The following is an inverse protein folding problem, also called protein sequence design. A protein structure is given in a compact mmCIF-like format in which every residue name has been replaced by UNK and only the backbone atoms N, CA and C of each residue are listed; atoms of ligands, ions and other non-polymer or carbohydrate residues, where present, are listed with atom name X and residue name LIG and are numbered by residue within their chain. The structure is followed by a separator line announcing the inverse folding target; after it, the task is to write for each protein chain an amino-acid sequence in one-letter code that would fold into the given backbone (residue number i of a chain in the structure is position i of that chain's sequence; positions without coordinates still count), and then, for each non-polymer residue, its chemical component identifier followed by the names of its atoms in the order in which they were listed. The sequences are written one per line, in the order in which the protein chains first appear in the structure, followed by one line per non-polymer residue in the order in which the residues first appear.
data_IF_842450655053
#
_entry.id   IF_842450655053
#
_cell.length_a   1.000
_cell.length_b   1.000
_cell.length_c   1.000
_cell.angle_alpha   90.00
_cell.angle_beta   90.00
_cell.angle_gamma   90.00
#
_symmetry.space_group_name_H-M   'P 1'
#
loop_
_entity.id
_entity.type
_entity.pdbx_description
1 polymer ?
#
# COMPACT_ATOMS: atom_id res chain seq x y z
N UNK A 1 -8.83 38.81 -3.13
CA UNK A 1 -9.41 37.53 -2.08
C UNK A 1 -8.50 36.87 -1.88
N UNK A 2 -8.18 36.44 -0.80
CA UNK A 2 -6.93 35.32 -0.31
C UNK A 2 -7.66 34.51 -0.03
N UNK A 3 -7.71 33.20 -0.76
CA UNK A 3 -7.35 31.87 -0.88
C UNK A 3 -7.25 31.33 0.42
N UNK A 4 -7.66 30.82 1.29
CA UNK A 4 -7.25 30.20 2.35
C UNK A 4 -6.77 28.68 1.97
N UNK A 5 -5.67 28.80 3.07
CA UNK A 5 -4.97 27.42 3.23
C UNK A 5 -5.53 26.43 3.21
N UNK A 6 -6.36 26.25 3.67
CA UNK A 6 -7.41 25.30 3.38
C UNK A 6 -7.49 24.58 1.70
N UNK A 7 -8.14 25.78 1.26
CA UNK A 7 -8.53 25.72 -0.50
C UNK A 7 -7.02 25.45 -1.09
N UNK A 8 -5.87 25.90 -1.05
CA UNK A 8 -4.83 25.57 -1.37
C UNK A 8 -4.42 24.32 -1.53
N UNK A 9 -4.50 23.46 -0.01
CA UNK A 9 -4.15 22.20 0.20
C UNK A 9 -4.91 21.10 -0.34
N UNK A 10 -6.58 22.03 -1.05
CA UNK A 10 -7.16 20.67 -1.13
C UNK A 10 -6.63 20.66 -2.89
N UNK A 11 -6.37 21.98 -3.36
CA UNK A 11 -6.34 22.01 -4.58
C UNK A 11 -4.91 21.74 -4.99
N UNK A 12 -3.69 21.28 -4.16
CA UNK A 12 -2.75 20.76 -4.08
C UNK A 12 -2.91 19.40 -4.38
N UNK A 13 -3.36 18.43 -3.55
CA UNK A 13 -4.02 17.32 -3.20
C UNK A 13 -4.56 17.19 -4.70
N UNK A 14 -5.27 17.31 -5.15
CA UNK A 14 -5.90 17.18 -6.56
C UNK A 14 -5.12 17.31 -7.57
N UNK A 15 -4.37 18.27 -7.83
CA UNK A 15 -3.23 17.82 -8.52
C UNK A 15 -2.25 17.14 -8.69
N UNK A 16 -1.93 16.24 -7.52
CA UNK A 16 -1.31 15.31 -7.04
C UNK A 16 -2.01 14.02 -7.57
N UNK A 17 -2.79 13.84 -7.30
CA UNK A 17 -3.94 12.53 -7.58
C UNK A 17 -3.98 12.78 -8.68
N UNK A 18 -4.09 13.74 -9.72
CA UNK A 18 -4.49 13.80 -11.35
C UNK A 18 -3.15 13.29 -11.70
N UNK A 19 -1.76 13.47 -11.40
CA UNK A 19 -1.12 13.47 -11.79
C UNK A 19 -0.30 11.92 -11.53
N UNK A 20 -0.73 11.18 -10.42
CA UNK A 20 -0.25 9.88 -9.98
C UNK A 20 -1.37 8.84 -11.26
N UNK A 21 -2.20 9.38 -11.28
CA UNK A 21 -3.64 9.03 -12.14
C UNK A 21 -2.72 8.85 -13.50
N UNK A 22 -2.47 10.11 -14.45
CA UNK A 22 -1.76 10.33 -15.62
C UNK A 22 -0.59 9.00 -15.32
N UNK A 23 0.78 9.27 -14.42
CA UNK A 23 1.58 8.16 -14.22
C UNK A 23 1.13 6.66 -14.33
N UNK A 24 0.04 6.62 -14.14
CA UNK A 24 -0.73 5.06 -13.65
C UNK A 24 -1.43 4.43 -15.51
N UNK A 25 -2.07 5.61 -15.74
CA UNK A 25 -2.31 5.53 -16.85
C UNK A 25 -1.35 4.95 -18.36
N UNK A 26 -0.45 6.08 -17.75
CA UNK A 26 0.99 5.71 -18.99
C UNK A 26 1.45 4.91 -18.87
N UNK A 27 1.96 3.97 -17.73
CA UNK A 27 2.62 2.86 -17.30
C UNK A 27 1.88 1.82 -18.29
N UNK A 28 0.61 1.85 -17.69
CA UNK A 28 0.12 0.71 -18.57
C UNK A 28 -0.09 0.63 -20.07
N UNK A 29 0.09 1.63 -20.33
CA UNK A 29 -0.16 1.82 -22.15
C UNK A 29 1.18 2.01 -22.77
N UNK A 30 2.58 2.11 -21.92
CA UNK A 30 3.73 2.35 -22.17
C UNK A 30 4.65 2.45 -21.06
N UNK A 31 5.00 1.00 -20.07
CA UNK A 31 5.80 1.08 -19.48
C UNK A 31 7.19 1.83 -19.21
N UNK A 32 7.64 2.74 -18.59
CA UNK A 32 8.89 3.12 -18.79
C UNK A 32 9.85 2.06 -18.82
N UNK A 33 11.00 1.95 -19.30
CA UNK A 33 12.26 1.03 -20.03
C UNK A 33 13.00 1.11 -18.58
N UNK A 34 13.06 0.12 -18.27
CA UNK A 34 14.07 -0.58 -17.10
C UNK A 34 15.56 -0.69 -17.71
N UNK A 35 16.50 0.50 -17.28
CA UNK A 35 18.05 1.12 -17.38
C UNK A 35 18.96 0.41 -16.90
N UNK A 36 18.50 -0.83 -16.59
CA UNK A 36 19.28 -1.98 -15.57
C UNK A 36 19.75 -2.66 -16.70
N UNK A 37 21.17 -2.54 -16.88
CA UNK A 37 21.83 -3.63 -17.76
C UNK A 37 22.00 -5.01 -17.10
N UNK A 38 21.23 -6.14 -18.19
CA UNK A 38 21.28 -7.54 -17.51
C UNK A 38 20.20 -8.07 -17.14
N UNK A 39 18.89 -7.36 -16.60
CA UNK A 39 17.49 -8.19 -16.22
C UNK A 39 17.22 -8.95 -16.84
N UNK A 40 17.08 -10.54 -16.21
CA UNK A 40 16.12 -11.12 -17.13
C UNK A 40 14.78 -10.56 -17.10
N UNK A 41 14.10 -11.50 -18.10
CA UNK A 41 12.69 -11.14 -18.62
C UNK A 41 11.75 -10.98 -17.31
N UNK A 42 12.19 -12.28 -16.34
CA UNK A 42 11.12 -12.67 -15.48
C UNK A 42 11.62 -11.17 -14.33
N UNK A 43 13.08 -11.06 -13.98
CA UNK A 43 13.30 -9.49 -12.89
C UNK A 43 13.16 -8.33 -14.18
N UNK A 44 12.33 -8.07 -15.17
CA UNK A 44 12.07 -7.26 -15.31
C UNK A 44 10.64 -7.00 -15.14
N UNK A 45 10.23 -7.93 -14.95
CA UNK A 45 8.12 -8.04 -15.29
C UNK A 45 8.39 -7.79 -13.43
N UNK A 46 8.78 -8.20 -12.85
CA UNK A 46 9.00 -8.12 -11.15
C UNK A 46 9.24 -6.73 -10.96
N UNK A 47 10.39 -6.29 -11.51
CA UNK A 47 10.44 -5.02 -11.15
C UNK A 47 9.21 -3.43 -11.77
N UNK A 48 8.89 -3.86 -12.84
CA UNK A 48 7.39 -3.73 -13.64
C UNK A 48 6.18 -3.55 -12.39
N UNK A 49 5.72 -4.77 -11.73
CA UNK A 49 5.05 -4.81 -10.96
C UNK A 49 5.16 -4.46 -9.74
N UNK A 50 6.46 -4.56 -9.25
CA UNK A 50 7.00 -3.50 -8.24
C UNK A 50 6.67 -2.24 -8.01
N UNK A 51 7.15 -1.70 -8.91
CA UNK A 51 6.72 -0.49 -9.40
C UNK A 51 5.32 0.10 -9.10
N UNK A 52 4.72 -0.41 -10.28
CA UNK A 52 3.08 -0.77 -10.11
C UNK A 52 2.36 -0.68 -8.85
N UNK A 53 3.09 -1.77 -7.82
CA UNK A 53 2.47 -1.17 -6.79
C UNK A 53 2.64 -0.02 -5.78
N UNK A 54 3.49 0.21 -5.75
CA UNK A 54 3.95 1.36 -5.16
C UNK A 54 3.24 2.79 -5.83
N UNK A 55 2.62 3.10 -6.70
CA UNK A 55 1.87 3.70 -7.75
C UNK A 55 0.57 3.88 -7.10
N UNK A 56 0.08 2.41 -6.91
CA UNK A 56 -1.10 1.71 -6.16
C UNK A 56 -1.27 2.68 -4.45
N UNK A 57 -0.28 1.81 -3.77
CA UNK A 57 -0.04 1.84 -2.71
C UNK A 57 0.23 3.86 -2.17
N UNK A 58 0.39 4.24 -3.02
CA UNK A 58 0.14 5.92 -3.24
C UNK A 58 -0.59 6.39 -3.20
N UNK A 59 -1.55 5.60 -4.10
CA UNK A 59 -2.88 6.37 -4.65
C UNK A 59 -3.91 6.07 -3.13
N UNK A 60 -3.59 5.07 -2.45
CA UNK A 60 -4.50 5.17 -1.65
C UNK A 60 -3.82 5.57 -0.29
N UNK A 61 -2.92 5.74 0.00
CA UNK A 61 -2.44 7.01 0.82
C UNK A 61 -3.15 8.50 0.81
N UNK A 62 -3.16 8.61 -0.58
CA UNK A 62 -3.71 10.00 -0.75
C UNK A 62 -5.48 10.08 -0.61
N UNK A 63 -6.23 8.62 -0.99
CA UNK A 63 -7.31 8.78 -0.95
C UNK A 63 -7.47 9.04 0.31
N UNK A 64 -6.83 8.24 1.37
CA UNK A 64 -6.79 8.33 3.16
C UNK A 64 -6.30 9.20 3.54
N UNK A 65 -5.50 9.51 3.34
CA UNK A 65 -5.04 10.94 4.26
C UNK A 65 -5.73 12.37 3.67
N UNK A 66 -6.26 12.37 1.62
CA UNK A 66 -6.55 13.46 1.54
C UNK A 66 -8.22 13.64 1.76
N UNK A 67 -8.43 13.08 0.86
CA UNK A 67 -10.05 12.58 1.07
C UNK A 67 -10.98 11.85 2.12
N UNK A 68 -10.36 11.34 2.78
CA UNK A 68 -10.85 10.83 4.11
C UNK A 68 -11.46 9.45 3.55
N UNK A 69 -11.49 8.98 2.54
CA UNK A 69 -12.06 7.55 2.16
C UNK A 69 -12.30 6.77 2.98
N UNK A 70 -13.13 5.85 3.34
CA UNK A 70 -13.38 4.42 3.98
C UNK A 70 -12.49 3.82 3.58
N UNK A 71 -11.71 2.63 4.39
CA UNK A 71 -10.92 1.41 3.45
C UNK A 71 -12.28 0.44 3.04
N UNK A 72 -13.80 0.56 3.24
CA UNK A 72 -14.53 -0.13 2.77
C UNK A 72 -15.06 0.51 1.09
N UNK A 73 -14.38 1.83 0.52
CA UNK A 73 -14.83 2.68 -0.84
C UNK A 73 -14.36 1.91 -1.57
N UNK A 74 -15.13 2.38 -2.92
CA UNK A 74 -15.08 1.39 -3.92
C UNK A 74 -13.36 2.07 -4.69
N UNK A 75 -12.89 3.36 -4.46
CA UNK A 75 -11.63 4.05 -5.00
C UNK A 75 -10.12 2.98 -4.13
N UNK A 76 -10.51 3.03 -2.99
CA UNK A 76 -9.36 2.36 -1.99
C UNK A 76 -9.58 0.60 -2.36
N UNK A 77 -10.35 -0.26 -2.55
CA UNK A 77 -10.77 -1.59 -2.78
C UNK A 77 -10.22 -1.90 -4.06
N UNK A 78 -10.33 -0.91 -4.80
CA UNK A 78 -10.24 -1.18 -6.58
C UNK A 78 -8.73 -0.94 -6.44
N UNK A 79 -7.77 -0.10 -5.71
CA UNK A 79 -6.18 -0.50 -5.57
C UNK A 79 -6.03 -1.73 -4.38
N UNK A 80 -6.64 -1.90 -3.38
CA UNK A 80 -6.57 -3.06 -2.96
C UNK A 80 -6.63 -4.65 -3.76
N UNK A 81 -7.66 -4.43 -4.40
CA UNK A 81 -7.47 -5.97 -5.12
C UNK A 81 -6.54 -5.38 -6.42
N UNK A 82 -6.47 -4.56 -7.18
CA UNK A 82 -4.97 -4.19 -8.45
C UNK A 82 -3.59 -4.43 -7.26
N UNK A 83 -3.21 -4.45 -6.18
CA UNK A 83 -2.08 -4.80 -5.42
C UNK A 83 -1.95 -6.33 -5.45
N UNK A 84 -3.51 -6.83 -4.64
CA UNK A 84 -3.16 -8.19 -4.38
C UNK A 84 -2.87 -9.10 -5.87
N UNK A 85 -3.41 -8.73 -6.98
CA UNK A 85 -3.08 -9.24 -8.12
C UNK A 85 -1.71 -9.23 -8.56
N UNK A 86 -1.47 -8.10 -8.31
CA UNK A 86 -0.10 -7.76 -8.96
C UNK A 86 0.69 -8.59 -7.88
N UNK A 87 0.66 -8.93 -6.77
CA UNK A 87 1.46 -9.31 -5.50
C UNK A 87 1.28 -10.98 -6.12
N UNK A 88 0.41 -11.51 -6.17
CA UNK A 88 0.16 -12.71 -6.63
C UNK A 88 0.61 -13.19 -8.18
N UNK A 89 1.31 -12.44 -8.58
CA UNK A 89 2.04 -12.53 -10.05
C UNK A 89 3.82 -11.95 -10.10
N UNK A 90 3.95 -11.61 -8.72
CA UNK A 90 4.78 -11.36 -8.38
C UNK A 90 5.65 -12.77 -8.03
N UNK A 91 7.22 -12.73 -8.36
CA UNK A 91 8.34 -14.01 -7.42
C UNK A 91 8.32 -13.52 -5.69
N UNK A 92 7.61 -14.19 -4.92
CA UNK A 92 7.52 -14.01 -3.44
C UNK A 92 8.92 -15.31 -3.01
N UNK A 93 9.25 -14.35 -1.60
CA UNK A 93 10.50 -15.43 -1.06
C UNK A 93 12.06 -15.56 -2.05
N UNK A 94 12.69 -16.48 -1.76
CA UNK A 94 14.09 -16.63 -2.00
C UNK A 94 14.15 -16.68 -3.56
N UNK A 95 15.23 -16.62 -4.00
CA UNK A 95 16.02 -15.41 -4.27
C UNK A 95 15.20 -13.97 -3.86
N UNK A 96 15.60 -13.32 -2.79
CA UNK A 96 15.01 -11.88 -2.39
C UNK A 96 15.29 -10.68 -3.27
N UNK A 97 14.54 -10.73 -4.42
CA UNK A 97 14.55 -9.90 -5.67
C UNK A 97 13.90 -8.47 -5.07
N UNK A 98 12.83 -7.95 -6.04
CA UNK A 98 11.78 -6.68 -5.51
C UNK A 98 11.30 -7.19 -4.48
N UNK A 99 11.33 -8.37 -3.78
CA UNK A 99 10.28 -8.76 -2.61
C UNK A 99 10.57 -8.11 -1.14
N UNK A 100 11.72 -7.22 -1.19
CA UNK A 100 12.89 -6.65 -0.26
C UNK A 100 11.92 -5.23 -0.16
N UNK A 101 11.29 -5.05 -0.89
CA UNK A 101 10.48 -3.71 -0.83
C UNK A 101 9.21 -3.49 -0.46
N UNK A 102 8.77 -4.99 -0.59
CA UNK A 102 7.34 -4.99 -0.23
C UNK A 102 7.04 -5.07 1.19
N UNK A 103 7.38 -4.46 2.06
CA UNK A 103 7.47 -4.37 3.67
C UNK A 103 6.15 -2.89 3.34
N UNK A 104 6.27 -1.59 2.90
CA UNK A 104 5.72 -1.16 2.78
C UNK A 104 4.05 -0.80 2.07
N UNK A 105 4.44 -1.66 0.98
CA UNK A 105 2.83 -2.05 -0.15
C UNK A 105 2.14 -2.50 0.63
N UNK A 106 2.41 -4.07 1.58
CA UNK A 106 1.95 -4.63 2.34
C UNK A 106 1.16 -4.38 3.49
N UNK A 107 1.91 -3.50 3.86
CA UNK A 107 1.31 -3.07 5.45
C UNK A 107 -0.10 -2.25 4.86
N UNK A 108 0.38 -1.33 4.03
CA UNK A 108 -0.43 0.18 3.28
C UNK A 108 -1.93 -1.15 2.97
N UNK A 109 -1.87 -2.16 2.27
CA UNK A 109 -2.70 -2.46 1.73
C UNK A 109 -3.16 -3.83 3.51
N UNK A 110 -2.75 -4.16 4.05
CA UNK A 110 -2.92 -4.63 5.23
C UNK A 110 -3.80 -3.35 6.38
N UNK A 111 -3.74 -2.24 6.23
CA UNK A 111 -4.53 -1.19 6.71
C UNK A 111 -5.88 -0.56 6.20
N UNK A 112 -6.23 -0.82 4.99
CA UNK A 112 -7.11 -1.45 3.99
C UNK A 112 -7.61 -2.86 4.05
N UNK A 113 -7.25 -3.75 4.44
CA UNK A 113 -7.55 -4.97 4.08
C UNK A 113 -8.96 -4.98 5.62
N UNK A 114 -10.52 -5.00 4.80
CA UNK A 114 -11.53 -4.92 5.43
C UNK A 114 -12.40 -5.88 6.09
N UNK A 115 -11.94 -7.38 5.03
CA UNK A 115 -12.58 -8.59 5.37
C UNK A 115 -11.54 -9.66 5.46
N UNK A 116 -11.90 -10.95 5.71
CA UNK A 116 -11.12 -11.61 6.61
C UNK A 116 -10.27 -12.44 5.20
N UNK A 117 -10.58 -12.44 4.17
CA UNK A 117 -9.92 -12.93 3.10
C UNK A 117 -8.53 -12.23 2.75
N UNK A 118 -8.83 -10.81 2.55
CA UNK A 118 -7.76 -9.91 2.50
C UNK A 118 -6.24 -9.94 3.49
N UNK A 119 -7.44 -9.52 5.22
CA UNK A 119 -5.95 -10.09 6.09
C UNK A 119 -5.48 -11.53 5.97
N UNK A 120 -6.18 -12.73 5.49
CA UNK A 120 -5.80 -13.63 5.30
C UNK A 120 -4.80 -13.68 4.01
N UNK A 121 -5.02 -13.40 3.13
CA UNK A 121 -3.77 -13.33 2.21
C UNK A 121 -2.52 -11.95 2.56
N UNK A 122 -3.14 -10.85 3.56
CA UNK A 122 -1.80 -10.20 3.48
C UNK A 122 -1.04 -10.96 4.84
N UNK A 123 -1.17 -11.49 5.60
CA UNK A 123 -0.87 -12.27 6.42
C UNK A 123 0.07 -12.96 5.60
N UNK A 124 -0.44 -14.06 4.80
CA UNK A 124 0.50 -15.13 4.00
C UNK A 124 1.86 -14.25 3.70
N UNK A 125 1.29 -13.09 2.78
CA UNK A 125 2.64 -11.87 2.27
C UNK A 125 3.78 -11.87 2.91
N UNK A 126 3.30 -11.13 4.24
CA UNK A 126 4.11 -11.10 5.31
C UNK A 126 4.87 -11.96 6.26
N UNK A 127 4.37 -13.43 6.21
CA UNK A 127 5.33 -14.49 6.53
C UNK A 127 5.95 -14.50 5.44
N UNK A 128 5.68 -14.76 4.47
CA UNK A 128 6.75 -15.10 3.24
C UNK A 128 7.63 -13.85 3.05
N UNK A 129 7.18 -12.33 3.41
CA UNK A 129 8.54 -11.61 3.61
C UNK A 129 8.95 -11.90 4.48
N UNK A 130 8.98 -11.94 5.46
CA UNK A 130 9.63 -12.48 6.94
C UNK A 130 10.61 -13.59 6.45
N UNK A 131 10.39 -14.60 6.28
CA UNK A 131 11.08 -16.09 6.03
C UNK A 131 12.65 -15.30 5.26
N UNK A 132 12.02 -14.35 4.09
CA UNK A 132 12.93 -14.12 2.82
C UNK A 132 13.73 -12.99 3.77
N UNK A 133 13.91 -12.08 4.20
CA UNK A 133 14.53 -10.93 4.74
C UNK A 133 15.25 -11.15 6.67
N UNK A 134 14.10 -11.97 7.51
CA UNK A 134 14.73 -12.30 8.50
C UNK A 134 14.65 -11.14 9.79
N UNK A 135 13.90 -9.82 9.11
CA UNK A 135 14.25 -8.58 9.63
C UNK A 135 13.39 -8.37 10.72
N UNK A 136 13.42 -7.91 11.93
CA UNK A 136 12.51 -7.54 13.13
C UNK A 136 11.75 -6.59 12.49
N UNK A 137 11.64 -5.73 11.40
CA UNK A 137 10.40 -4.93 10.96
C UNK A 137 9.47 -5.44 10.29
N UNK A 138 9.66 -6.72 9.98
CA UNK A 138 8.52 -7.56 9.42
C UNK A 138 7.63 -8.26 10.71
N UNK A 139 8.42 -8.46 11.71
CA UNK A 139 7.29 -8.45 12.59
C UNK A 139 6.51 -7.49 13.36
N UNK A 140 6.99 -6.57 13.30
CA UNK A 140 6.35 -5.25 13.79
C UNK A 140 5.40 -4.85 12.78
N UNK A 141 5.68 -5.02 12.04
CA UNK A 141 4.62 -4.67 10.50
C UNK A 141 3.34 -5.32 10.86
N UNK A 142 3.36 -6.80 10.96
CA UNK A 142 2.59 -7.86 11.06
C UNK A 142 1.82 -7.76 12.61
N UNK A 143 2.49 -7.78 13.37
CA UNK A 143 1.72 -7.31 14.88
C UNK A 143 1.13 -6.24 14.64
N UNK A 144 1.62 -4.70 14.10
CA UNK A 144 0.73 -3.41 14.04
C UNK A 144 -0.38 -4.04 13.16
N UNK A 145 -0.51 -4.90 12.17
CA UNK A 145 -1.81 -5.20 11.74
C UNK A 145 -2.76 -5.64 12.39
N UNK A 146 -2.32 -6.83 13.00
CA UNK A 146 -3.53 -7.29 13.84
C UNK A 146 -3.84 -6.25 15.14
N UNK A 147 -3.19 -5.48 15.61
CA UNK A 147 -3.70 -4.67 16.35
C UNK A 147 -4.81 -3.63 16.19
N UNK A 148 -4.24 -3.12 14.64
CA UNK A 148 -5.24 -2.03 14.16
C UNK A 148 -6.44 -2.82 13.80
N UNK A 149 -6.72 -4.20 13.48
CA UNK A 149 -7.74 -5.29 13.03
C UNK A 149 -8.40 -5.29 14.04
N UNK A 150 -7.40 -5.29 15.51
CA UNK A 150 -8.50 -5.81 16.75
C UNK A 150 -9.61 -4.32 16.99
N UNK A 151 -8.35 -3.22 17.06
CA UNK A 151 -9.30 -1.87 17.83
C UNK A 151 -10.14 -1.45 16.52
N UNK A 152 -10.24 -1.91 15.59
CA UNK A 152 -11.20 -1.69 14.30
C UNK A 152 -12.37 -2.55 15.05
N UNK A 153 -12.47 -4.11 15.06
CA UNK A 153 -13.74 -4.39 15.70
C UNK A 153 -13.95 -3.60 17.18
N UNK A 154 -13.00 -3.59 18.06
CA UNK A 154 -13.37 -3.34 19.26
C UNK A 154 -13.91 -1.96 19.43
N UNK A 155 -13.55 -0.98 18.28
CA UNK A 155 -14.41 0.30 18.00
C UNK A 155 -15.62 0.03 17.31
N UNK A 156 -15.95 -0.71 16.53
CA UNK A 156 -17.05 -0.94 15.63
C UNK A 156 -17.22 -0.37 14.63
N UNK A 157 -15.64 -0.41 13.79
CA UNK A 157 -15.18 0.20 12.98
C UNK A 157 -14.77 -0.80 11.57
N UNK A 158 -16.22 -0.83 11.09
CA UNK A 158 -16.23 -2.22 10.48
C UNK A 158 -16.38 -1.91 8.78
N UNK A 159 -16.33 -0.69 8.64
CA UNK A 159 -15.76 -0.05 7.03
C UNK A 159 -14.72 0.88 6.65
N UNK A 160 -14.01 0.33 8.18
CA UNK A 160 -12.54 1.81 8.40
C UNK A 160 -12.35 2.87 8.29
N UNK A 161 -13.58 3.48 8.68
CA UNK A 161 -13.46 4.89 8.74
C UNK A 161 -12.60 5.57 9.42
N UNK A 162 -11.67 4.98 10.55
CA UNK A 162 -10.70 4.92 11.54
C UNK A 162 -9.27 4.92 10.60
N UNK A 163 -8.34 5.90 10.06
CA UNK A 163 -7.37 6.34 9.27
C UNK A 163 -6.54 5.27 9.61
N UNK A 164 -5.76 4.89 9.00
CA UNK A 164 -4.34 3.87 9.84
C UNK A 164 -3.51 4.68 10.87
N UNK A 165 -3.05 5.75 10.24
CA UNK A 165 -2.54 6.79 11.12
C UNK A 165 -2.94 7.18 12.77
N UNK A 166 -4.21 7.30 12.50
CA UNK A 166 -4.89 7.43 13.69
C UNK A 166 -4.99 6.21 14.99
N UNK A 167 -4.84 5.51 14.30
CA UNK A 167 -4.95 3.67 15.26
C UNK A 167 -3.67 3.51 15.22
N UNK A 168 -2.25 3.84 14.52
CA UNK A 168 -1.30 3.80 14.71
C UNK A 168 -0.73 4.88 16.27
N UNK A 169 -1.19 5.75 15.73
CA UNK A 169 -0.80 6.55 17.09
C UNK A 169 -1.64 6.59 18.54
N UNK A 170 -2.60 6.12 18.25
CA UNK A 170 -3.43 5.42 19.43
C UNK A 170 -2.74 4.23 20.01
N UNK A 171 -2.18 3.47 19.20
CA UNK A 171 -1.50 1.85 19.44
C UNK A 171 0.01 2.16 19.85
N UNK A 172 0.85 3.37 19.80
CA UNK A 172 1.47 4.08 19.78
C UNK A 172 2.80 3.12 19.12
N UNK A 173 2.45 3.39 17.80
CA UNK A 173 3.55 2.52 16.67
C UNK A 173 4.01 3.74 16.38
N UNK A 174 5.42 3.63 16.63
CA UNK A 174 6.79 4.75 15.75
C UNK A 174 6.74 4.00 14.30
N UNK A 175 5.81 3.80 13.57
CA UNK A 175 6.51 3.16 12.00
C UNK A 175 6.82 4.04 10.82
N UNK A 176 7.75 4.21 10.50
CA UNK A 176 8.15 5.30 9.55
C UNK A 176 7.98 4.29 8.30
N UNK A 177 6.59 4.54 7.47
CA UNK A 177 6.67 3.88 6.05
C UNK A 177 6.68 4.78 5.33
N UNK A 178 8.22 5.04 4.81
CA UNK A 178 8.78 6.21 3.87
C UNK A 178 7.52 6.65 2.97
#
# INVERSE_FOLDING_TARGET
MKETTYDRESTDADILLGRLNAIISRDVKKPPGVSIASLSSQAGRDFALCNKVFQQATLIQLYRQRYGLSSSSEPIQTAVHTIEEMIGNMAQGEPCHTWVAMAMPLFTVGCEAYNEDQKSFILDKIHKLEICIGSLHVKIIEQALMDIWKLRKDSEDYEGILCSEYLLEKLSYNIVLF
#
